data_IF_468612895378
#
_entry.id   IF_468612895378
#
_cell.length_a   1.000
_cell.length_b   1.000
_cell.length_c   1.000
_cell.angle_alpha   90.00
_cell.angle_beta   90.00
_cell.angle_gamma   90.00
#
_symmetry.space_group_name_H-M   'P 1'
#
loop_
_entity.id
_entity.type
_entity.pdbx_description
1 polymer ?
#
# COMPACT_ATOMS: atom_id res chain seq x y z
N UNK A 1 -46.96 -0.47 46.03
CA UNK A 1 -45.87 0.35 45.56
C UNK A 1 -44.54 0.84 45.36
N UNK A 2 -44.24 0.70 46.93
CA UNK A 2 -42.67 0.64 46.43
C UNK A 2 -41.52 -0.46 46.06
N UNK A 3 -42.43 -1.81 46.61
CA UNK A 3 -41.31 -2.85 46.15
C UNK A 3 -41.59 -3.14 44.65
N UNK A 4 -42.60 -2.35 43.72
CA UNK A 4 -42.80 -2.66 42.14
C UNK A 4 -41.57 -1.73 41.50
N UNK A 5 -41.61 -0.30 41.99
CA UNK A 5 -40.67 0.46 42.41
C UNK A 5 -38.85 -0.16 41.85
N UNK A 6 -38.54 -0.79 43.14
CA UNK A 6 -37.33 -1.71 43.90
C UNK A 6 -37.35 -2.62 42.72
N UNK A 7 -38.14 -2.92 41.94
CA UNK A 7 -37.85 -4.20 41.15
C UNK A 7 -37.73 -3.42 39.80
N UNK A 8 -38.41 -2.33 38.98
CA UNK A 8 -38.11 -2.23 38.22
C UNK A 8 -36.93 -1.05 37.97
N UNK A 9 -36.26 -0.46 39.14
CA UNK A 9 -34.96 -0.51 39.28
C UNK A 9 -33.88 -0.96 39.28
N UNK A 10 -34.17 -2.58 39.62
CA UNK A 10 -32.98 -3.32 38.93
C UNK A 10 -32.88 -3.96 38.18
N UNK A 11 -34.04 -4.34 37.45
CA UNK A 11 -34.26 -4.26 35.73
C UNK A 11 -33.78 -3.49 35.28
N UNK A 12 -33.49 -2.05 34.78
CA UNK A 12 -33.27 -0.80 34.24
C UNK A 12 -31.80 -1.29 34.63
N UNK A 13 -31.18 -1.43 35.55
CA UNK A 13 -29.74 -1.34 36.51
C UNK A 13 -28.94 -3.09 35.22
N UNK A 14 -29.94 -3.93 35.83
CA UNK A 14 -29.63 -5.53 34.93
C UNK A 14 -29.16 -5.03 33.65
N UNK A 15 -30.84 -4.36 32.37
CA UNK A 15 -30.61 -4.51 30.80
C UNK A 15 -29.38 -3.13 30.78
N UNK A 16 -29.03 -2.13 31.63
CA UNK A 16 -28.03 -1.21 31.45
C UNK A 16 -26.41 -1.79 31.66
N UNK A 17 -26.08 -2.68 32.29
CA UNK A 17 -25.28 -3.48 32.43
C UNK A 17 -24.86 -4.73 31.20
N UNK A 18 -25.99 -5.16 31.18
CA UNK A 18 -26.08 -6.14 29.82
C UNK A 18 -25.82 -5.16 28.59
N UNK A 19 -26.33 -4.03 28.15
CA UNK A 19 -25.59 -3.41 26.99
C UNK A 19 -24.51 -2.51 26.98
N UNK A 20 -23.94 -1.95 28.49
CA UNK A 20 -22.68 -2.18 28.77
C UNK A 20 -21.77 -3.27 28.69
N UNK A 21 -22.05 -4.58 28.75
CA UNK A 21 -21.02 -5.55 28.86
C UNK A 21 -21.11 -5.91 27.02
N UNK A 22 -21.88 -6.03 26.60
CA UNK A 22 -22.28 -6.07 25.04
C UNK A 22 -21.14 -5.08 24.38
N UNK A 23 -21.17 -3.55 24.32
CA UNK A 23 -20.66 -2.60 23.73
C UNK A 23 -18.90 -3.05 23.99
N UNK A 24 -18.75 -3.65 25.61
CA UNK A 24 -17.04 -3.68 25.39
C UNK A 24 -16.91 -5.14 24.81
N UNK A 25 -17.40 -6.59 25.24
CA UNK A 25 -17.51 -7.63 23.43
C UNK A 25 -17.40 -7.08 22.46
N UNK A 26 -18.38 -6.22 21.72
CA UNK A 26 -18.48 -5.93 20.47
C UNK A 26 -17.16 -4.68 20.43
N UNK A 27 -16.45 -3.75 21.20
CA UNK A 27 -15.43 -3.22 21.23
C UNK A 27 -14.02 -3.80 21.06
N UNK A 28 -14.16 -5.26 21.43
CA UNK A 28 -12.98 -5.80 21.88
C UNK A 28 -13.13 -6.89 20.68
N UNK A 29 -13.80 -7.45 19.98
CA UNK A 29 -13.79 -7.92 18.92
C UNK A 29 -13.58 -7.40 18.00
N UNK A 30 -14.14 -5.77 17.39
CA UNK A 30 -13.83 -5.04 16.31
C UNK A 30 -12.47 -4.44 16.97
N UNK A 31 -11.83 -4.43 17.48
CA UNK A 31 -10.54 -4.50 17.47
C UNK A 31 -9.50 -5.55 17.11
N UNK A 32 -9.95 -6.47 17.85
CA UNK A 32 -9.23 -7.77 17.56
C UNK A 32 -9.38 -8.39 15.52
N UNK A 33 -10.46 -7.94 14.97
CA UNK A 33 -10.90 -7.63 13.49
C UNK A 33 -10.08 -7.27 13.21
N UNK A 34 -9.98 -5.81 13.62
CA UNK A 34 -9.42 -4.72 12.89
C UNK A 34 -7.45 -5.07 13.15
N UNK A 35 -7.10 -6.38 13.99
CA UNK A 35 -5.49 -6.37 14.22
C UNK A 35 -5.37 -7.51 13.50
N UNK A 36 -6.15 -8.26 12.78
CA UNK A 36 -6.09 -9.21 12.37
C UNK A 36 -6.00 -8.76 10.80
N UNK A 37 -6.98 -8.10 10.36
CA UNK A 37 -6.94 -7.26 9.09
C UNK A 37 -5.45 -5.95 8.94
N UNK A 38 -4.91 -6.05 9.61
CA UNK A 38 -3.86 -4.97 9.73
C UNK A 38 -2.92 -5.34 8.25
N UNK A 39 -2.89 -6.88 7.71
CA UNK A 39 -1.93 -7.03 5.94
C UNK A 39 -2.65 -6.76 4.96
N UNK A 40 -4.19 -6.44 5.48
CA UNK A 40 -5.33 -6.06 4.33
C UNK A 40 -5.72 -4.82 4.46
N UNK A 41 -5.33 -3.75 4.83
CA UNK A 41 -5.40 -2.52 4.47
C UNK A 41 -5.07 -1.70 2.93
N UNK A 42 -4.51 -2.77 2.43
CA UNK A 42 -4.06 -2.49 0.84
C UNK A 42 -5.22 -2.90 0.08
N UNK A 43 -5.61 -1.37 -0.65
CA UNK A 43 -6.67 -2.50 -1.79
C UNK A 43 -5.83 -2.83 -3.02
N UNK A 44 -4.67 -3.37 -2.95
CA UNK A 44 -4.18 -4.37 -4.10
C UNK A 44 -3.18 -5.08 -3.10
N UNK A 45 -3.05 -6.06 -4.35
CA UNK A 45 -1.98 -7.35 -3.31
C UNK A 45 -0.60 -6.70 -4.19
N UNK A 46 0.53 -7.12 -3.36
CA UNK A 46 1.99 -6.19 -3.83
C UNK A 46 2.11 -8.02 -3.88
N UNK A 47 3.41 -7.85 -5.24
CA UNK A 47 4.26 -9.25 -5.60
C UNK A 47 5.09 -8.71 -5.87
N UNK A 48 6.13 -9.60 -5.31
CA UNK A 48 7.90 -9.27 -5.64
C UNK A 48 8.05 -9.12 -6.96
N UNK A 49 8.73 -8.02 -7.62
CA UNK A 49 9.08 -8.11 -8.62
C UNK A 49 10.12 -7.19 -9.49
N UNK A 50 11.39 -7.75 -9.68
CA UNK A 50 12.42 -7.16 -10.01
C UNK A 50 12.64 -6.16 -11.17
N UNK A 51 12.34 -5.24 -11.76
CA UNK A 51 12.11 -4.85 -13.07
C UNK A 51 12.88 -3.69 -13.00
N UNK A 52 13.67 -3.30 -14.34
CA UNK A 52 14.32 -2.16 -14.67
C UNK A 52 13.26 -0.93 -15.04
N UNK A 53 13.65 -0.17 -13.67
CA UNK A 53 13.00 1.02 -14.33
C UNK A 53 13.76 2.10 -14.23
N UNK A 54 13.14 2.73 -15.14
CA UNK A 54 13.92 4.20 -15.99
C UNK A 54 12.81 5.16 -15.16
N UNK A 55 13.44 6.27 -13.91
CA UNK A 55 12.35 7.19 -13.66
C UNK A 55 13.54 9.01 -14.14
N UNK A 56 12.04 9.43 -13.79
CA UNK A 56 12.61 10.84 -14.17
C UNK A 56 11.54 12.28 -12.93
N UNK A 57 12.20 13.23 -12.61
CA UNK A 57 11.57 14.35 -11.48
C UNK A 57 10.44 15.05 -12.39
N UNK A 58 9.31 14.58 -12.93
CA UNK A 58 8.64 15.70 -13.05
C UNK A 58 8.72 17.32 -12.81
N UNK A 59 9.02 18.13 -14.17
CA UNK A 59 9.07 19.62 -13.87
C UNK A 59 10.58 19.96 -13.52
N UNK A 60 11.54 19.08 -13.53
CA UNK A 60 12.86 19.11 -13.16
C UNK A 60 13.77 18.52 -14.62
N UNK A 61 14.32 19.24 -15.53
CA UNK A 61 15.48 18.64 -16.19
C UNK A 61 16.79 17.66 -15.80
N UNK A 62 16.30 16.39 -15.08
CA UNK A 62 16.74 15.22 -14.37
C UNK A 62 17.26 14.29 -15.84
N UNK A 63 18.56 13.93 -15.42
CA UNK A 63 18.69 12.80 -17.27
C UNK A 63 17.93 11.51 -16.20
N UNK A 64 17.19 10.80 -16.81
CA UNK A 64 16.83 9.50 -16.76
C UNK A 64 17.58 8.75 -15.95
N UNK A 65 17.16 7.99 -15.10
CA UNK A 65 17.78 7.32 -13.59
C UNK A 65 17.37 5.57 -13.69
N UNK A 66 18.18 4.54 -14.08
CA UNK A 66 17.99 3.68 -14.35
C UNK A 66 18.01 3.11 -12.82
N UNK A 67 17.51 1.91 -12.50
CA UNK A 67 17.03 0.98 -10.90
C UNK A 67 16.30 0.08 -11.16
N UNK A 68 16.14 -0.64 -9.99
CA UNK A 68 15.23 -1.70 -9.87
C UNK A 68 13.81 -2.01 -9.21
N UNK A 69 12.76 -2.01 -9.34
CA UNK A 69 11.44 -2.37 -8.86
C UNK A 69 11.84 -3.36 -7.41
N UNK A 70 11.09 -3.25 -6.53
CA UNK A 70 10.99 -4.12 -5.34
C UNK A 70 9.97 -5.32 -5.57
N UNK A 71 8.71 -4.28 -5.83
CA UNK A 71 7.35 -4.90 -5.65
C UNK A 71 6.41 -4.26 -6.70
N UNK A 72 5.21 -4.66 -7.09
CA UNK A 72 4.38 -4.23 -7.57
C UNK A 72 3.08 -4.33 -7.75
N UNK A 73 2.14 -3.96 -7.93
CA UNK A 73 0.50 -3.73 -7.58
C UNK A 73 -0.24 -2.90 -8.24
N UNK A 74 -1.60 -3.15 -8.75
CA UNK A 74 -2.21 -2.40 -9.21
C UNK A 74 -2.44 -1.14 -9.30
N UNK A 75 -2.34 -0.61 -8.17
CA UNK A 75 -2.41 0.86 -7.51
C UNK A 75 -0.74 2.03 -7.54
N UNK A 76 0.54 0.87 -7.54
CA UNK A 76 1.73 1.34 -6.81
C UNK A 76 2.63 0.18 -7.49
N UNK A 77 4.07 1.29 -7.46
CA UNK A 77 5.01 0.05 -7.36
C UNK A 77 6.30 0.46 -6.41
N UNK A 78 7.00 -0.53 -6.04
CA UNK A 78 8.32 -0.52 -4.79
C UNK A 78 9.32 0.09 -5.48
N UNK A 79 10.12 0.91 -5.26
CA UNK A 79 11.82 1.57 -6.50
C UNK A 79 12.84 1.38 -4.69
N UNK A 80 13.95 0.83 -5.61
CA UNK A 80 14.99 1.11 -4.77
C UNK A 80 15.66 2.49 -5.54
N UNK A 81 15.96 3.08 -4.81
CA UNK A 81 16.50 4.97 -4.99
C UNK A 81 17.30 4.49 -4.66
N UNK A 82 18.72 5.43 -4.92
CA UNK A 82 19.81 6.03 -3.86
C UNK A 82 19.59 8.04 -3.60
N UNK A 83 18.97 8.55 -4.06
CA UNK A 83 18.14 9.84 -3.64
C UNK A 83 16.91 9.74 -2.85
N UNK A 84 17.05 10.96 -1.85
CA UNK A 84 16.07 11.43 -1.27
C UNK A 84 15.25 12.52 -1.58
N UNK A 85 14.22 11.98 -2.26
CA UNK A 85 12.77 12.72 -2.53
C UNK A 85 11.96 12.59 -1.73
N UNK A 86 10.79 14.05 -1.68
CA UNK A 86 9.81 14.42 -0.66
C UNK A 86 8.68 13.61 -1.00
N UNK A 87 8.24 13.13 -0.66
CA UNK A 87 6.69 12.58 -0.43
C UNK A 87 5.62 13.82 -1.25
N UNK A 88 5.07 13.09 -2.54
CA UNK A 88 4.15 14.10 -3.11
C UNK A 88 5.01 14.52 -4.49
N UNK A 89 6.28 13.98 -4.63
CA UNK A 89 7.39 14.32 -5.69
C UNK A 89 6.54 13.55 -6.64
N UNK A 90 6.15 14.11 -8.14
CA UNK A 90 5.98 13.21 -9.10
C UNK A 90 6.68 12.97 -9.94
N UNK A 91 7.18 11.45 -10.20
CA UNK A 91 7.66 11.06 -11.26
C UNK A 91 7.46 10.86 -12.33
N UNK A 92 8.26 10.61 -13.70
CA UNK A 92 7.65 10.07 -14.88
C UNK A 92 8.48 8.52 -14.58
N UNK A 93 7.87 7.49 -14.84
CA UNK A 93 8.52 6.01 -15.05
C UNK A 93 8.16 5.52 -15.92
N UNK A 94 8.87 4.83 -16.31
CA UNK A 94 9.41 3.62 -17.46
C UNK A 94 9.30 2.45 -17.05
N UNK A 95 8.88 1.47 -16.87
CA UNK A 95 8.69 0.35 -16.24
C UNK A 95 9.43 -0.64 -17.73
N UNK A 96 10.11 -1.71 -17.72
CA UNK A 96 10.66 -2.94 -18.47
C UNK A 96 9.77 -4.01 -18.36
N UNK A 97 9.15 -4.48 -18.78
CA UNK A 97 8.18 -5.66 -18.88
C UNK A 97 8.83 -6.74 -19.47
N UNK A 98 9.12 -7.63 -18.65
CA UNK A 98 9.82 -9.21 -19.54
C UNK A 98 8.41 -9.12 -21.01
N UNK A 99 9.47 -10.06 -22.06
CA UNK A 99 8.63 -10.06 -23.55
C UNK A 99 8.03 -8.83 -23.97
N UNK A 100 8.01 -7.59 -23.58
CA UNK A 100 7.50 -6.28 -24.05
C UNK A 100 8.73 -6.07 -24.81
N UNK A 101 8.69 -5.18 -26.23
CA UNK A 101 9.72 -4.49 -26.75
C UNK A 101 9.47 -3.24 -25.99
N UNK A 102 8.22 -2.74 -25.58
CA UNK A 102 8.06 -1.16 -25.46
C UNK A 102 8.11 -0.97 -23.78
N UNK A 103 8.66 -0.18 -23.46
CA UNK A 103 8.66 0.12 -22.13
C UNK A 103 7.44 0.98 -21.37
N UNK A 104 6.41 0.50 -20.32
CA UNK A 104 5.50 1.10 -19.95
C UNK A 104 5.64 1.97 -19.56
N UNK A 105 4.78 3.54 -20.05
CA UNK A 105 4.63 5.10 -19.10
C UNK A 105 3.66 5.03 -18.24
N UNK A 106 4.50 5.25 -16.99
CA UNK A 106 3.48 5.61 -15.58
C UNK A 106 3.75 7.03 -15.46
N UNK A 107 2.89 8.02 -14.82
CA UNK A 107 3.04 8.40 -14.31
C UNK A 107 2.80 8.43 -12.15
N UNK A 108 3.74 8.64 -11.25
CA UNK A 108 3.23 8.27 -10.42
C UNK A 108 3.80 9.12 -9.22
N UNK A 109 3.42 8.84 -7.92
CA UNK A 109 3.43 10.36 -7.11
C UNK A 109 4.23 9.54 -5.62
N UNK A 110 5.73 9.99 -5.15
CA UNK A 110 6.01 9.27 -4.21
C UNK A 110 5.28 9.44 -2.59
N UNK A 111 4.65 8.26 -2.54
CA UNK A 111 3.86 8.00 -1.59
C UNK A 111 4.49 8.08 -0.03
N UNK A 112 5.72 7.10 0.11
CA UNK A 112 6.58 7.13 1.08
C UNK A 112 7.91 6.77 0.75
N UNK A 113 8.57 7.27 1.74
CA UNK A 113 9.91 7.05 1.27
C UNK A 113 10.83 6.47 2.81
N UNK A 114 11.56 5.31 3.13
CA UNK A 114 12.87 4.73 4.07
C UNK A 114 14.06 4.90 3.86
N UNK A 115 14.85 5.34 4.43
CA UNK A 115 16.14 4.54 4.14
C UNK A 115 16.60 4.19 4.65
N UNK A 116 17.27 2.76 4.37
CA UNK A 116 17.28 2.01 4.55
C UNK A 116 19.08 1.43 4.70
N UNK A 117 19.54 1.55 5.95
CA UNK A 117 21.34 1.31 5.96
C UNK A 117 21.85 0.05 5.87
N UNK A 118 22.80 -0.23 4.53
CA UNK A 118 23.37 -1.02 3.96
C UNK A 118 24.69 -0.86 4.93
N UNK A 119 25.38 -1.94 5.86
CA UNK A 119 26.73 -1.73 6.06
C UNK A 119 27.46 -2.24 5.16
N UNK A 120 27.59 -2.75 4.01
CA UNK A 120 28.36 -2.34 3.42
C UNK A 120 28.72 -1.66 1.92
N UNK A 121 28.24 -0.48 1.75
CA UNK A 121 27.86 0.32 0.52
C UNK A 121 27.98 1.91 1.34
N UNK A 122 29.00 2.63 0.58
CA UNK A 122 28.67 3.93 0.81
C UNK A 122 28.01 4.59 0.52
N UNK A 123 27.02 4.41 -0.34
CA UNK A 123 25.86 5.01 -1.39
C UNK A 123 24.38 5.20 0.33
N UNK A 124 23.61 5.92 0.04
CA UNK A 124 22.48 5.74 0.81
C UNK A 124 21.62 5.14 -0.23
N UNK A 125 21.18 4.48 0.17
CA UNK A 125 19.60 3.66 0.00
C UNK A 125 18.46 4.15 0.67
N UNK A 126 17.42 4.13 -0.31
CA UNK A 126 16.25 4.19 -0.05
C UNK A 126 14.69 3.35 -0.69
N UNK A 127 13.96 2.95 -0.02
CA UNK A 127 12.97 1.97 -0.41
C UNK A 127 11.94 3.38 -0.63
N UNK A 128 11.10 3.29 -1.45
CA UNK A 128 10.20 4.02 -1.91
C UNK A 128 8.93 3.71 -2.60
N UNK A 129 7.56 4.18 -1.97
CA UNK A 129 6.43 3.37 -2.14
C UNK A 129 5.80 4.54 -3.24
N UNK A 130 5.53 4.09 -4.91
CA UNK A 130 5.07 5.07 -5.28
C UNK A 130 4.17 4.92 -5.80
N UNK A 131 2.84 5.51 -5.71
CA UNK A 131 1.28 5.12 -6.22
C UNK A 131 1.38 6.14 -7.35
N UNK A 132 0.66 5.23 -8.51
CA UNK A 132 -0.08 5.34 -10.08
C UNK A 132 -0.64 6.32 -10.27
N UNK A 133 -0.46 7.40 -10.33
CA UNK A 133 -1.70 8.53 -10.63
C UNK A 133 -2.79 8.46 -11.90
N UNK A 134 -1.74 8.33 -12.37
CA UNK A 134 -2.42 8.15 -14.28
C UNK A 134 -2.42 7.22 -14.77
N UNK A 135 -3.30 6.30 -15.48
CA UNK A 135 -2.95 4.80 -15.99
C UNK A 135 -3.56 5.38 -17.18
N UNK A 136 -3.40 5.36 -18.98
CA UNK A 136 -4.00 5.50 -19.79
C UNK A 136 -4.52 3.57 -19.97
N UNK A 137 -5.84 3.60 -20.48
CA UNK A 137 -6.05 1.98 -20.79
C UNK A 137 -5.80 1.18 -21.07
N UNK A 138 -5.10 1.30 -22.06
CA UNK A 138 -3.63 -0.06 -22.82
C UNK A 138 -2.65 -0.05 -21.67
N UNK A 139 -2.21 0.58 -21.29
CA UNK A 139 -1.47 0.86 -20.29
C UNK A 139 -1.81 -0.08 -18.95
N UNK A 140 -2.86 0.15 -18.23
CA UNK A 140 -3.57 -0.15 -17.12
C UNK A 140 -3.70 -1.59 -17.54
N UNK A 141 -4.12 -2.10 -18.98
CA UNK A 141 -4.28 -3.63 -19.55
C UNK A 141 -3.36 -4.70 -19.09
N UNK A 142 -2.14 -3.63 -19.77
CA UNK A 142 -1.04 -4.42 -19.84
C UNK A 142 -0.26 -4.87 -18.88
N UNK A 143 -0.49 -3.92 -17.57
CA UNK A 143 0.06 -4.07 -16.57
C UNK A 143 -0.58 -5.01 -15.76
N UNK A 144 -1.65 -4.79 -15.67
CA UNK A 144 -3.01 -6.10 -15.17
C UNK A 144 -2.46 -7.42 -15.40
N UNK A 145 -2.48 -7.64 -17.25
CA UNK A 145 -2.15 -9.12 -17.77
C UNK A 145 -0.48 -9.44 -16.96
N UNK A 146 -0.08 -8.77 -16.77
CA UNK A 146 1.50 -8.77 -16.45
C UNK A 146 1.30 -9.09 -14.92
N UNK A 147 0.85 -8.65 -13.97
CA UNK A 147 0.44 -9.06 -12.82
C UNK A 147 -0.20 -10.39 -12.64
N UNK A 148 -1.23 -10.59 -13.18
CA UNK A 148 -2.01 -11.62 -13.33
C UNK A 148 -1.08 -13.17 -13.54
N UNK A 149 0.07 -12.94 -15.02
CA UNK A 149 1.25 -13.61 -14.69
C UNK A 149 2.08 -14.10 -13.96
N UNK A 150 2.32 -13.18 -12.94
CA UNK A 150 3.38 -13.09 -12.00
C UNK A 150 2.71 -13.95 -10.49
N UNK A 151 1.11 -13.51 -10.46
CA UNK A 151 0.30 -14.53 -9.73
C UNK A 151 0.22 -15.96 -10.33
N UNK A 152 0.00 -16.03 -11.08
CA UNK A 152 0.45 -17.53 -11.43
C UNK A 152 1.59 -18.09 -11.66
N UNK A 153 2.75 -17.13 -11.33
CA UNK A 153 3.83 -18.21 -11.16
C UNK A 153 3.94 -18.34 -9.76
N UNK A 154 3.50 -17.55 -8.86
CA UNK A 154 3.60 -17.92 -7.25
C UNK A 154 2.44 -18.87 -6.51
N UNK A 155 1.64 -19.32 -7.72
CA UNK A 155 0.36 -20.50 -7.81
C UNK A 155 1.11 -21.42 -7.65
#
# INVERSE_FOLDING_TARGET
MFLLLCLSIVVLIYVYYEDYRSRKENRAEGRMVGLWNRNERRRFKRLPASLTIGYEISGKPTPLKEICSRDISQGGIGLIIYEKLREGTLLRIWVDIPERKEKLFILGKIAWQKEVTQDSSPKRVFYAGVCFTTLDTPTQLHLLNFISSLESKEA
#
